data_IF_562074213107
#
_entry.id   IF_562074213107
#
_cell.length_a   1.000
_cell.length_b   1.000
_cell.length_c   1.000
_cell.angle_alpha   90.00
_cell.angle_beta   90.00
_cell.angle_gamma   90.00
#
_symmetry.space_group_name_H-M   'P 1'
#
loop_
_entity.id
_entity.type
_entity.pdbx_description
1 polymer ?
#
# COMPACT_ATOMS: atom_id res chain seq x y z
N UNK A 1 -35.28 5.27 -5.70
CA UNK A 1 -33.85 6.70 -4.65
C UNK A 1 -34.64 7.95 -5.69
N UNK A 2 -35.18 9.16 -4.94
CA UNK A 2 -35.41 10.57 -5.54
C UNK A 2 -34.30 10.97 -6.01
N UNK A 3 -34.29 10.86 -7.01
CA UNK A 3 -33.33 11.84 -7.97
C UNK A 3 -33.26 13.34 -7.57
N UNK A 4 -32.57 13.91 -6.64
CA UNK A 4 -32.76 15.31 -6.57
C UNK A 4 -32.08 15.84 -7.67
N UNK A 5 -33.05 16.99 -8.55
CA UNK A 5 -32.61 17.78 -9.38
C UNK A 5 -32.24 19.11 -9.28
N UNK A 6 -31.03 19.37 -9.62
CA UNK A 6 -30.37 20.64 -9.75
C UNK A 6 -30.65 21.51 -10.91
N UNK A 7 -31.45 22.36 -10.64
CA UNK A 7 -31.88 23.73 -12.07
C UNK A 7 -30.55 24.66 -12.00
N UNK A 8 -30.48 25.32 -13.02
CA UNK A 8 -29.12 26.49 -13.15
C UNK A 8 -29.75 26.98 -14.40
N UNK A 9 -29.05 28.62 -14.85
CA UNK A 9 -29.37 29.25 -15.82
C UNK A 9 -27.82 29.29 -16.37
N UNK A 10 -27.79 28.84 -17.72
CA UNK A 10 -26.25 28.82 -18.93
C UNK A 10 -26.63 29.50 -20.11
N UNK A 11 -26.14 31.00 -20.52
CA UNK A 11 -26.25 31.40 -21.35
C UNK A 11 -27.40 31.77 -21.97
N UNK A 12 -28.06 32.54 -20.92
CA UNK A 12 -29.79 32.79 -20.61
C UNK A 12 -30.69 31.07 -20.81
N UNK A 13 -30.29 30.48 -20.78
CA UNK A 13 -31.03 29.05 -21.40
C UNK A 13 -31.30 28.57 -19.65
N UNK A 14 -32.10 27.79 -19.19
CA UNK A 14 -32.29 26.68 -17.97
C UNK A 14 -31.81 25.20 -18.04
N UNK A 15 -30.97 25.11 -17.45
CA UNK A 15 -30.50 23.24 -17.65
C UNK A 15 -30.97 22.92 -16.21
N UNK A 16 -30.72 21.52 -16.06
CA UNK A 16 -30.74 20.56 -14.83
C UNK A 16 -29.90 19.81 -14.95
N UNK A 17 -29.74 19.21 -13.61
CA UNK A 17 -28.47 17.78 -13.62
C UNK A 17 -29.39 17.08 -12.63
N UNK A 18 -28.50 16.05 -12.69
CA UNK A 18 -29.16 14.79 -11.31
C UNK A 18 -28.24 14.33 -11.12
N UNK A 19 -27.81 14.22 -9.66
CA UNK A 19 -26.70 13.46 -8.36
C UNK A 19 -27.03 11.72 -9.26
N UNK A 20 -25.82 11.52 -9.70
CA UNK A 20 -25.89 9.82 -10.38
C UNK A 20 -25.21 9.34 -8.68
N UNK A 21 -25.22 7.61 -8.67
CA UNK A 21 -24.91 7.02 -7.63
C UNK A 21 -23.29 7.12 -7.29
N UNK A 22 -22.83 7.44 -8.41
CA UNK A 22 -21.09 7.77 -8.78
C UNK A 22 -20.47 9.67 -7.64
N UNK A 23 -21.94 10.20 -8.17
CA UNK A 23 -21.55 11.93 -7.57
C UNK A 23 -21.52 11.62 -6.18
N UNK A 24 -22.43 10.94 -5.46
CA UNK A 24 -23.30 10.84 -4.05
C UNK A 24 -21.90 9.80 -3.51
N UNK A 25 -21.35 8.66 -3.95
CA UNK A 25 -19.87 7.99 -3.63
C UNK A 25 -18.72 9.41 -3.54
N UNK A 26 -18.69 10.11 -4.45
CA UNK A 26 -17.31 10.79 -4.22
C UNK A 26 -17.48 11.74 -3.63
N UNK A 27 -19.10 12.30 -3.75
CA UNK A 27 -19.78 13.75 -1.92
C UNK A 27 -19.21 13.37 -0.92
N UNK A 28 -19.86 11.69 -0.30
CA UNK A 28 -19.42 11.10 0.72
C UNK A 28 -18.11 11.07 1.04
N UNK A 29 -17.24 10.93 0.22
CA UNK A 29 -15.57 10.49 0.79
C UNK A 29 -15.18 11.71 0.34
N UNK A 30 -15.31 13.21 -0.41
CA UNK A 30 -14.89 14.24 -0.41
C UNK A 30 -15.83 15.19 1.24
N UNK A 31 -16.66 14.39 1.87
CA UNK A 31 -16.84 14.80 3.01
C UNK A 31 -16.21 14.46 4.08
N UNK A 32 -15.75 12.89 4.21
CA UNK A 32 -14.90 12.65 5.10
C UNK A 32 -13.18 13.03 4.85
N UNK A 33 -12.97 13.45 3.37
CA UNK A 33 -11.43 13.72 3.49
C UNK A 33 -11.73 15.13 2.85
N UNK A 34 -12.98 16.12 3.48
CA UNK A 34 -13.00 17.12 3.39
C UNK A 34 -12.69 18.45 1.89
N UNK A 35 -11.30 18.31 1.42
CA UNK A 35 -11.20 18.50 0.19
C UNK A 35 -9.93 17.41 -0.71
N UNK A 36 -10.47 17.21 -1.77
CA UNK A 36 -9.44 16.70 -2.70
C UNK A 36 -9.32 17.36 -4.13
N UNK A 37 -8.32 17.26 -4.57
CA UNK A 37 -7.82 17.36 -5.72
C UNK A 37 -8.71 16.85 -7.10
N UNK A 38 -8.13 17.55 -8.11
CA UNK A 38 -9.31 17.06 -9.19
C UNK A 38 -8.98 15.60 -9.95
N UNK A 39 -7.62 15.45 -9.67
CA UNK A 39 -7.07 14.26 -10.30
C UNK A 39 -7.89 12.91 -9.27
N UNK A 40 -7.47 13.51 -7.87
CA UNK A 40 -8.08 12.57 -6.70
C UNK A 40 -9.70 12.08 -7.35
N UNK A 41 -10.31 13.23 -7.15
CA UNK A 41 -11.76 13.05 -7.86
C UNK A 41 -12.21 12.26 -8.87
N UNK A 42 -11.20 12.45 -9.75
CA UNK A 42 -11.27 11.61 -11.19
C UNK A 42 -10.48 9.85 -10.68
N UNK A 43 -10.18 9.85 -9.99
CA UNK A 43 -9.88 7.97 -9.65
C UNK A 43 -10.55 7.85 -8.95
N UNK A 44 -11.67 8.37 -8.05
CA UNK A 44 -12.59 8.40 -7.59
C UNK A 44 -13.80 7.76 -8.53
N UNK A 45 -13.97 8.92 -9.00
CA UNK A 45 -15.33 8.27 -10.20
C UNK A 45 -14.52 6.76 -11.07
N UNK A 46 -13.76 6.41 -11.65
CA UNK A 46 -12.70 5.94 -12.00
C UNK A 46 -12.68 4.59 -11.20
N UNK A 47 -12.51 4.79 -9.89
CA UNK A 47 -13.06 3.48 -8.62
C UNK A 47 -14.07 2.58 -8.96
N UNK A 48 -14.65 3.82 -8.80
CA UNK A 48 -16.52 3.60 -8.51
C UNK A 48 -17.09 2.88 -9.89
N UNK A 49 -16.82 3.57 -10.78
CA UNK A 49 -17.42 2.91 -12.07
C UNK A 49 -16.82 1.72 -12.61
N UNK A 50 -15.77 1.53 -11.80
CA UNK A 50 -15.11 0.15 -13.00
C UNK A 50 -13.75 0.53 -14.44
N UNK A 51 -14.02 2.25 -14.48
CA UNK A 51 -13.48 2.49 -15.89
C UNK A 51 -12.86 3.83 -15.96
N UNK A 52 -11.72 4.34 -16.99
CA UNK A 52 -10.97 5.22 -16.69
C UNK A 52 -11.66 6.39 -16.99
N UNK A 53 -11.71 7.41 -16.75
CA UNK A 53 -12.07 8.77 -17.02
C UNK A 53 -10.54 9.86 -16.83
N UNK A 54 -11.15 11.01 -18.13
CA UNK A 54 -10.60 12.15 -18.48
C UNK A 54 -10.54 12.86 -17.13
N UNK A 55 -8.92 13.67 -16.75
CA UNK A 55 -9.27 14.65 -16.13
C UNK A 55 -10.35 15.83 -16.22
N UNK A 56 -9.49 16.42 -17.50
CA UNK A 56 -10.88 17.61 -18.40
C UNK A 56 -12.13 17.61 -18.22
N UNK A 57 -12.98 15.95 -18.52
CA UNK A 57 -14.26 15.77 -18.64
C UNK A 57 -14.55 16.10 -16.72
N UNK A 58 -13.82 15.47 -16.27
CA UNK A 58 -14.19 15.16 -14.48
C UNK A 58 -14.42 17.07 -14.53
N UNK A 59 -13.10 17.78 -14.58
CA UNK A 59 -13.27 19.11 -14.36
C UNK A 59 -14.25 19.95 -14.96
N UNK A 60 -14.68 19.88 -15.91
CA UNK A 60 -16.01 20.42 -16.67
C UNK A 60 -17.12 20.36 -15.95
N UNK A 61 -17.61 18.82 -15.05
CA UNK A 61 -18.08 18.43 -14.49
C UNK A 61 -18.31 18.87 -13.03
N UNK A 62 -17.35 18.88 -12.62
CA UNK A 62 -16.94 19.71 -11.08
C UNK A 62 -16.97 21.55 -10.95
N UNK A 63 -16.55 21.85 -12.35
CA UNK A 63 -16.96 23.18 -12.05
C UNK A 63 -17.87 23.64 -12.55
N UNK A 64 -19.00 22.84 -12.89
CA UNK A 64 -20.67 22.49 -13.34
C UNK A 64 -21.25 22.72 -11.98
N UNK A 65 -20.30 22.16 -10.92
CA UNK A 65 -21.22 21.67 -9.74
C UNK A 65 -20.65 22.81 -8.67
N UNK A 66 -20.00 23.75 -8.72
CA UNK A 66 -19.01 25.04 -7.96
C UNK A 66 -20.15 25.81 -8.64
N UNK A 67 -20.34 26.03 -9.51
CA UNK A 67 -20.80 27.57 -10.67
C UNK A 67 -22.47 27.48 -10.00
N UNK A 68 -22.59 26.24 -10.49
CA UNK A 68 -24.52 26.25 -11.12
C UNK A 68 -25.31 25.55 -9.79
N UNK A 69 -24.55 24.43 -9.08
CA UNK A 69 -25.53 23.56 -7.81
C UNK A 69 -25.41 24.38 -6.88
N UNK A 70 -24.34 25.48 -6.32
CA UNK A 70 -24.28 25.51 -4.91
C UNK A 70 -23.48 24.17 -3.95
N UNK A 71 -23.39 23.29 -5.27
CA UNK A 71 -22.66 21.89 -4.50
C UNK A 71 -21.42 22.09 -3.76
N UNK A 72 -20.60 22.43 -5.06
CA UNK A 72 -19.28 22.52 -4.51
C UNK A 72 -18.34 23.90 -3.95
N UNK A 73 -17.57 24.16 -2.91
CA UNK A 73 -16.80 25.29 -3.35
C UNK A 73 -15.05 24.59 -3.94
N UNK A 74 -14.88 25.21 -5.29
CA UNK A 74 -13.73 25.19 -5.81
C UNK A 74 -12.54 26.59 -5.52
N UNK A 75 -11.19 26.28 -5.43
CA UNK A 75 -10.49 26.89 -5.07
C UNK A 75 -9.25 26.22 -6.02
N UNK A 76 -8.79 27.57 -6.35
CA UNK A 76 -7.92 27.58 -7.26
C UNK A 76 -6.24 28.41 -6.86
N UNK A 77 -5.00 27.33 -6.74
CA UNK A 77 -3.72 27.76 -5.60
C UNK A 77 -3.14 28.84 -6.82
N UNK A 78 -3.04 30.10 -6.97
CA UNK A 78 -2.32 30.86 -8.24
C UNK A 78 -0.98 31.24 -7.98
N UNK A 79 -0.58 30.82 -6.89
CA UNK A 79 1.11 30.57 -6.30
C UNK A 79 1.77 30.20 -7.45
N UNK A 80 2.88 30.55 -8.20
CA UNK A 80 3.52 30.40 -8.88
C UNK A 80 4.52 29.33 -8.89
N UNK A 81 5.06 29.09 -7.86
CA UNK A 81 5.93 28.33 -6.55
C UNK A 81 5.23 27.21 -6.08
N UNK A 82 3.36 27.30 -6.74
CA UNK A 82 2.82 26.06 -5.70
C UNK A 82 3.34 24.86 -6.95
N UNK A 83 3.36 23.75 -6.36
CA UNK A 83 3.77 22.51 -6.72
C UNK A 83 2.25 22.05 -6.92
N UNK A 84 1.45 22.64 -6.10
CA UNK A 84 -0.16 22.05 -6.19
C UNK A 84 -1.62 23.21 -6.77
N UNK A 85 -0.78 24.05 -8.27
CA UNK A 85 -1.37 24.08 -9.06
C UNK A 85 -2.66 23.64 -9.76
N UNK A 86 -3.24 22.75 -8.55
CA UNK A 86 -4.45 22.03 -9.10
C UNK A 86 -5.94 23.04 -8.21
N UNK A 87 -6.84 22.44 -9.04
CA UNK A 87 -8.00 23.05 -8.56
C UNK A 87 -8.35 21.93 -7.81
N UNK A 88 -8.98 22.48 -5.82
CA UNK A 88 -9.20 21.89 -4.36
C UNK A 88 -10.52 21.89 -4.98
N UNK A 89 -11.13 21.09 -4.58
CA UNK A 89 -12.92 21.01 -4.58
C UNK A 89 -13.10 20.67 -2.92
N UNK A 90 -14.24 21.66 -2.29
CA UNK A 90 -14.93 20.63 -1.46
C UNK A 90 -16.40 21.04 -1.24
N UNK A 91 -16.78 19.91 -0.12
CA UNK A 91 -18.42 20.51 -0.18
C UNK A 91 -19.36 21.92 0.37
N UNK A 92 -20.06 22.00 -0.18
CA UNK A 92 -20.89 23.29 0.82
C UNK A 92 -21.88 22.30 1.52
N UNK A 93 -22.60 23.48 2.53
CA UNK A 93 -23.15 22.91 3.77
C UNK A 93 -24.43 22.49 3.12
N UNK A 94 -25.20 22.70 2.35
CA UNK A 94 -26.61 22.12 1.27
C UNK A 94 -25.96 20.73 0.83
N UNK A 95 -25.39 20.58 0.65
CA UNK A 95 -24.76 18.94 -0.11
C UNK A 95 -24.23 17.95 0.80
N UNK A 96 -24.16 18.78 2.40
CA UNK A 96 -23.88 17.94 3.24
C UNK A 96 -25.11 17.80 3.94
N UNK A 97 -25.97 18.57 4.48
CA UNK A 97 -27.54 18.30 4.16
C UNK A 97 -28.33 17.25 3.65
N UNK A 98 -27.85 17.16 2.31
CA UNK A 98 -28.63 16.47 1.41
C UNK A 98 -27.73 15.14 1.75
N UNK A 99 -26.37 14.82 2.03
CA UNK A 99 -26.12 13.28 2.43
C UNK A 99 -26.86 12.90 3.87
N UNK A 100 -27.16 13.93 4.68
CA UNK A 100 -27.23 13.69 5.75
C UNK A 100 -28.97 12.78 5.53
N UNK A 101 -29.22 13.50 4.61
CA UNK A 101 -31.24 13.40 4.42
C UNK A 101 -30.86 11.99 4.18
N UNK A 102 -30.07 11.46 2.81
CA UNK A 102 -30.12 10.37 2.02
C UNK A 102 -29.20 8.85 3.45
N UNK A 103 -28.91 9.26 4.17
CA UNK A 103 -28.16 8.27 4.86
C UNK A 103 -26.89 7.62 4.44
N UNK A 104 -26.37 9.23 3.78
CA UNK A 104 -24.73 8.90 3.60
C UNK A 104 -23.53 9.31 4.43
N UNK A 105 -24.06 10.09 5.33
CA UNK A 105 -23.45 10.29 6.46
C UNK A 105 -24.40 10.92 7.82
N UNK A 106 -23.57 10.47 8.95
CA UNK A 106 -24.68 10.52 9.84
C UNK A 106 -25.17 11.82 10.04
N UNK A 107 -26.38 11.81 11.45
CA UNK A 107 -27.17 12.60 11.34
C UNK A 107 -26.20 13.85 12.57
N UNK A 108 -26.64 14.63 12.58
CA UNK A 108 -25.70 15.69 13.10
C UNK A 108 -24.12 16.07 13.27
N UNK A 109 -23.70 15.51 11.69
CA UNK A 109 -22.39 15.85 11.60
C UNK A 109 -21.72 17.07 11.63
N UNK A 110 -21.14 17.22 11.70
CA UNK A 110 -20.25 18.32 11.56
C UNK A 110 -20.62 19.18 9.90
N UNK A 111 -21.36 20.42 9.64
CA UNK A 111 -21.10 21.50 8.92
C UNK A 111 -20.01 22.47 8.65
N UNK A 112 -19.34 22.36 10.08
CA UNK A 112 -18.48 23.73 9.55
C UNK A 112 -17.70 23.04 8.67
N UNK A 113 -16.93 24.32 7.67
CA UNK A 113 -15.81 24.06 6.96
C UNK A 113 -14.30 24.21 8.01
N UNK A 114 -13.98 22.94 8.74
CA UNK A 114 -12.47 23.13 9.40
C UNK A 114 -11.11 23.58 8.57
N UNK A 115 -10.88 24.82 9.69
CA UNK A 115 -9.52 25.52 8.83
C UNK A 115 -8.32 25.01 9.08
N UNK A 116 -8.02 24.23 7.92
CA UNK A 116 -6.50 23.10 8.02
C UNK A 116 -6.07 24.14 7.16
N UNK A 117 -4.71 24.35 6.66
CA UNK A 117 -4.31 24.56 5.63
C UNK A 117 -4.01 23.06 4.98
N UNK A 118 -4.03 23.93 3.29
CA UNK A 118 -4.20 22.39 2.50
C UNK A 118 -2.67 22.42 2.26
N UNK A 119 -2.08 21.60 2.88
CA UNK A 119 -0.85 20.61 3.31
C UNK A 119 -0.43 19.66 2.48
N UNK A 120 1.11 19.90 1.69
CA UNK A 120 1.30 18.89 0.90
C UNK A 120 1.23 17.18 1.32
N UNK A 121 1.37 17.30 2.82
CA UNK A 121 1.66 16.05 3.23
C UNK A 121 -0.12 15.74 3.37
N UNK A 122 -0.71 16.24 3.57
CA UNK A 122 -2.64 16.12 4.03
C UNK A 122 -2.57 15.31 2.37
N UNK A 123 -2.34 16.17 1.19
CA UNK A 123 -2.85 15.79 0.10
C UNK A 123 -2.60 14.73 -0.24
N UNK A 124 -1.13 14.08 -0.04
CA UNK A 124 -0.53 12.76 0.01
C UNK A 124 -0.85 11.78 0.69
N UNK A 125 -1.50 11.96 1.82
CA UNK A 125 -1.95 11.04 2.63
C UNK A 125 -3.50 10.28 1.80
N UNK A 126 -4.29 11.71 1.65
CA UNK A 126 -5.79 11.69 0.84
C UNK A 126 -5.61 10.28 -0.39
N UNK A 127 -4.17 10.91 -1.29
CA UNK A 127 -4.11 10.34 -2.59
C UNK A 127 -3.73 8.52 -2.21
N UNK A 128 -3.14 7.98 -1.14
CA UNK A 128 -2.76 6.72 -0.65
C UNK A 128 -4.35 6.47 -0.45
N UNK A 129 -5.29 6.33 0.34
CA UNK A 129 -6.39 6.23 -0.07
C UNK A 129 -7.01 6.20 -1.53
N UNK A 130 -7.31 7.52 -2.25
CA UNK A 130 -7.80 7.14 -3.25
C UNK A 130 -7.45 6.13 -4.49
N UNK A 131 -6.06 5.72 -4.29
CA UNK A 131 -5.60 4.96 -4.61
C UNK A 131 -5.64 3.28 -4.34
N UNK A 132 -5.77 3.44 -3.19
CA UNK A 132 -6.38 2.00 -2.67
C UNK A 132 -8.16 1.48 -2.94
N UNK A 133 -8.25 2.88 -2.70
CA UNK A 133 -10.25 2.48 -4.01
C UNK A 133 -9.87 1.92 -5.18
N UNK A 134 -9.24 2.66 -5.91
CA UNK A 134 -9.05 2.54 -7.54
C UNK A 134 -8.33 0.84 -7.02
N UNK A 135 -7.47 0.78 -6.63
CA UNK A 135 -6.91 -0.74 -6.85
C UNK A 135 -7.64 -1.75 -6.61
N UNK A 136 -8.60 -1.50 -5.57
CA UNK A 136 -9.26 -2.61 -4.88
C UNK A 136 -10.40 -2.96 -5.84
N UNK A 137 -10.77 -1.67 -6.65
CA UNK A 137 -11.84 -2.04 -7.74
C UNK A 137 -11.53 -2.83 -8.81
N UNK A 138 -10.19 -2.88 -9.13
CA UNK A 138 -9.34 -3.34 -10.48
C UNK A 138 -9.24 -4.20 -9.81
N UNK A 139 -8.93 -4.57 -8.76
CA UNK A 139 -8.92 -6.56 -8.74
C UNK A 139 -10.11 -6.89 -8.32
N UNK A 140 -11.13 -6.74 -8.07
CA UNK A 140 -12.52 -7.06 -7.89
C UNK A 140 -13.40 -7.19 -8.89
N UNK A 141 -13.10 -6.02 -10.33
CA UNK A 141 -13.80 -5.84 -11.34
C UNK A 141 -14.82 -5.36 -10.97
N UNK A 142 -15.24 -4.81 -9.49
CA UNK A 142 -16.70 -4.61 -9.39
C UNK A 142 -16.13 -3.08 -8.04
N UNK A 143 -17.21 -2.41 -7.37
CA UNK A 143 -17.49 -1.54 -6.48
C UNK A 143 -18.31 -1.86 -5.13
N UNK A 144 -18.33 -2.67 -5.09
CA UNK A 144 -19.03 -3.13 -4.00
C UNK A 144 -18.37 -3.35 -2.43
N UNK A 145 -17.19 -3.85 -2.56
CA UNK A 145 -16.28 -3.22 -1.66
C UNK A 145 -16.46 -1.98 -0.83
N UNK A 146 -16.32 -1.25 -1.78
CA UNK A 146 -15.93 0.19 -1.51
C UNK A 146 -17.07 0.82 -0.70
N UNK A 147 -18.51 -0.06 -0.80
CA UNK A 147 -19.28 0.68 0.30
C UNK A 147 -19.48 -0.30 1.59
N UNK A 148 -18.22 -1.10 1.85
CA UNK A 148 -17.92 -1.32 3.02
C UNK A 148 -17.17 -0.87 3.62
N UNK A 149 -15.66 -0.25 3.00
CA UNK A 149 -15.23 0.59 3.55
C UNK A 149 -15.63 1.45 4.30
N UNK A 150 -15.00 1.68 5.90
CA UNK A 150 -15.39 2.85 6.95
C UNK A 150 -13.81 3.93 6.02
N UNK A 151 -13.90 4.76 5.75
CA UNK A 151 -12.92 5.79 5.05
C UNK A 151 -12.85 6.78 5.99
N UNK A 152 -14.07 6.95 7.41
CA UNK A 152 -13.73 7.98 8.19
C UNK A 152 -12.29 8.28 8.66
N UNK A 153 -12.41 10.62 8.20
CA UNK A 153 -10.66 10.71 8.82
C UNK A 153 -11.21 10.92 10.68
N UNK A 154 -10.19 10.78 10.85
CA UNK A 154 -10.02 10.38 12.69
C UNK A 154 -10.45 12.24 12.85
N UNK A 155 -10.03 13.25 12.22
CA UNK A 155 -10.20 14.80 12.66
C UNK A 155 -11.71 14.79 12.48
N UNK A 156 -12.80 13.71 12.15
CA UNK A 156 -13.80 13.50 12.89
C UNK A 156 -13.76 13.65 14.57
N UNK A 157 -14.42 13.73 15.58
CA UNK A 157 -14.23 14.30 17.17
C UNK A 157 -14.81 13.04 17.63
N UNK A 158 -15.34 12.17 17.21
CA UNK A 158 -16.24 11.32 17.66
C UNK A 158 -14.76 9.66 17.44
N UNK A 159 -14.55 10.19 16.16
CA UNK A 159 -13.31 9.02 15.32
C UNK A 159 -11.92 9.16 16.14
N UNK A 160 -11.62 10.42 16.47
CA UNK A 160 -10.71 11.18 17.62
C UNK A 160 -10.60 10.26 18.90
N UNK A 161 -11.24 10.67 19.36
CA UNK A 161 -11.99 9.97 21.08
C UNK A 161 -12.24 8.43 20.82
N UNK A 162 -12.96 8.01 19.95
CA UNK A 162 -12.69 5.97 19.96
C UNK A 162 -11.41 5.81 20.05
N UNK A 163 -10.48 6.28 19.01
CA UNK A 163 -8.99 5.67 19.41
C UNK A 163 -8.33 6.33 20.52
N UNK A 164 -8.00 7.47 21.23
CA UNK A 164 -7.73 7.52 22.13
C UNK A 164 -8.53 6.87 23.71
N UNK A 165 -9.46 6.63 23.46
CA UNK A 165 -10.33 5.78 23.99
C UNK A 165 -10.10 4.39 24.28
N UNK A 166 -9.23 3.70 22.68
CA UNK A 166 -8.99 2.20 22.53
C UNK A 166 -7.56 2.66 22.97
N UNK A 167 -6.64 3.71 23.29
CA UNK A 167 -5.57 3.23 24.14
C UNK A 167 -4.21 3.63 22.97
N UNK A 168 -4.92 4.13 21.42
CA UNK A 168 -3.50 4.53 20.83
C UNK A 168 -3.15 6.22 21.05
N UNK A 169 -2.22 6.16 21.40
CA UNK A 169 -1.78 7.61 21.61
C UNK A 169 -0.94 8.34 21.03
N UNK A 170 -1.93 7.99 19.42
CA UNK A 170 -1.22 8.84 18.49
C UNK A 170 -2.69 9.41 17.51
N UNK A 171 -2.65 10.07 16.54
CA UNK A 171 -3.43 10.08 15.25
C UNK A 171 -3.19 9.97 13.97
N UNK A 172 -3.37 8.95 13.56
CA UNK A 172 -2.82 8.51 12.78
C UNK A 172 -3.44 9.50 11.30
N UNK A 173 -2.50 9.57 10.11
CA UNK A 173 -2.83 10.15 8.87
C UNK A 173 -4.10 9.51 8.50
N UNK A 174 -4.15 9.19 8.33
CA UNK A 174 -5.40 8.03 7.02
C UNK A 174 -5.56 6.53 7.69
N UNK A 175 -6.82 6.28 7.79
CA UNK A 175 -7.06 4.88 8.64
C UNK A 175 -8.72 4.72 7.18
N UNK A 176 -8.60 3.29 7.43
CA UNK A 176 -9.50 2.11 6.48
C UNK A 176 -9.58 1.06 7.45
N UNK A 177 -11.20 1.40 7.95
CA UNK A 177 -11.63 -0.55 8.51
C UNK A 177 -12.42 -1.10 7.49
N UNK A 178 -11.98 -2.74 7.30
CA UNK A 178 -12.72 -3.35 6.53
C UNK A 178 -12.84 -4.52 7.13
N UNK A 179 -13.95 -5.12 7.65
CA UNK A 179 -14.37 -6.30 8.34
C UNK A 179 -13.95 -6.50 9.77
N UNK A 180 -13.00 -7.18 9.62
CA UNK A 180 -12.12 -7.42 11.11
C UNK A 180 -10.43 -6.41 11.15
N UNK A 181 -10.18 -5.85 9.85
CA UNK A 181 -9.14 -5.25 9.43
C UNK A 181 -9.39 -3.80 9.74
N UNK A 182 -8.30 -3.42 10.52
CA UNK A 182 -8.01 -1.65 11.23
C UNK A 182 -6.61 -1.51 10.31
N UNK A 183 -6.60 -0.48 9.39
CA UNK A 183 -5.43 -0.48 8.49
C UNK A 183 -5.05 0.91 8.41
N UNK A 184 -3.86 1.44 9.47
CA UNK A 184 -3.42 2.08 10.02
C UNK A 184 -2.65 3.00 8.86
N UNK A 185 -2.83 4.38 8.18
CA UNK A 185 -1.60 4.53 7.30
C UNK A 185 -0.31 5.86 8.03
N UNK A 186 0.58 6.07 7.98
CA UNK A 186 1.43 6.80 7.94
C UNK A 186 2.16 7.70 6.76
N UNK A 187 1.95 9.03 6.54
CA UNK A 187 2.76 9.29 5.41
C UNK A 187 4.02 10.18 6.07
N UNK A 188 5.35 9.71 5.52
CA UNK A 188 6.62 10.50 5.68
C UNK A 188 6.70 10.94 4.61
N UNK A 189 6.43 12.72 4.71
CA UNK A 189 7.00 13.18 3.67
C UNK A 189 9.02 13.21 3.49
N UNK A 190 9.23 12.75 3.36
CA UNK A 190 10.84 12.14 3.82
C UNK A 190 11.79 13.47 4.83
N UNK A 191 10.88 14.00 5.46
CA UNK A 191 11.17 15.13 6.90
C UNK A 191 11.18 14.26 8.07
N UNK A 192 9.99 13.76 8.63
CA UNK A 192 10.69 13.24 10.10
C UNK A 192 11.93 12.69 10.04
N UNK A 193 12.58 12.73 11.56
CA UNK A 193 13.48 11.87 11.48
C UNK A 193 13.49 10.12 11.75
N UNK A 194 14.19 9.74 11.71
CA UNK A 194 13.87 8.29 12.16
C UNK A 194 13.93 7.97 13.30
N UNK A 195 14.30 8.64 14.12
CA UNK A 195 13.63 8.37 15.81
C UNK A 195 12.29 8.89 15.98
N UNK A 196 11.51 9.58 15.26
CA UNK A 196 9.99 9.80 15.14
C UNK A 196 9.09 8.92 14.86
N UNK A 197 9.80 8.46 13.67
CA UNK A 197 9.41 7.52 12.96
C UNK A 197 9.14 5.84 13.89
N UNK A 198 10.29 5.76 14.08
CA UNK A 198 10.94 4.23 15.33
C UNK A 198 9.86 4.43 16.77
N UNK A 199 9.31 5.70 17.48
CA UNK A 199 8.83 6.44 17.99
C UNK A 199 7.08 6.19 17.94
N UNK A 200 6.85 6.31 16.46
CA UNK A 200 5.29 5.49 15.90
C UNK A 200 5.07 3.96 15.93
N UNK A 201 6.36 3.45 15.65
CA UNK A 201 6.26 1.85 15.60
C UNK A 201 5.97 1.40 17.09
N UNK A 202 6.82 1.55 18.22
CA UNK A 202 6.39 1.48 19.67
C UNK A 202 4.88 1.72 19.64
N UNK A 203 4.07 2.74 19.43
CA UNK A 203 3.05 3.38 19.68
C UNK A 203 1.92 1.98 19.42
N UNK A 204 2.40 1.81 17.85
CA UNK A 204 1.41 0.88 17.58
C UNK A 204 1.92 -0.40 18.19
N UNK A 205 3.21 -0.72 18.71
CA UNK A 205 3.24 -1.88 19.08
C UNK A 205 2.68 -2.35 20.90
N UNK A 206 2.62 -1.06 21.57
CA UNK A 206 2.10 -0.49 22.67
C UNK A 206 0.41 -1.06 22.57
N UNK A 207 -0.29 0.02 21.50
CA UNK A 207 -1.76 -0.59 21.02
C UNK A 207 -2.41 -1.50 21.20
N UNK A 208 -1.38 -2.19 20.05
CA UNK A 208 -1.63 -4.06 19.07
C UNK A 208 -1.50 -4.97 21.03
N UNK A 209 -0.37 -4.06 21.67
CA UNK A 209 -0.70 -5.53 22.66
C UNK A 209 -2.21 -4.92 24.10
N UNK A 210 -2.92 -4.06 23.55
CA UNK A 210 -3.83 -3.80 24.27
C UNK A 210 -4.76 -3.81 23.84
N UNK A 211 -5.59 -4.44 22.15
CA UNK A 211 -6.56 -4.90 21.64
C UNK A 211 -6.59 -6.07 21.18
N UNK A 212 -8.19 -6.20 20.81
CA UNK A 212 -8.06 -7.62 19.69
C UNK A 212 -8.31 -7.58 18.74
N UNK A 213 -8.13 -5.88 17.68
CA UNK A 213 -8.46 -5.96 16.86
C UNK A 213 -7.07 -6.07 15.72
N UNK A 214 -7.60 -6.68 14.85
CA UNK A 214 -6.61 -6.94 13.60
C UNK A 214 -6.21 -5.77 13.09
N UNK A 215 -4.90 -5.26 13.20
CA UNK A 215 -3.83 -3.91 13.20
C UNK A 215 -2.90 -4.01 12.23
N UNK A 216 -3.28 -3.25 11.13
CA UNK A 216 -2.20 -3.56 10.22
C UNK A 216 -2.04 -2.10 9.96
N UNK A 217 -0.24 -1.54 9.86
CA UNK A 217 0.13 -0.45 9.86
C UNK A 217 0.55 0.36 8.86
N UNK A 218 0.58 0.68 7.72
CA UNK A 218 1.54 0.92 6.57
C UNK A 218 2.09 2.49 6.59
N UNK A 219 3.52 2.76 6.57
CA UNK A 219 4.34 3.37 6.62
C UNK A 219 4.74 3.79 4.76
N UNK A 220 4.27 5.35 4.76
CA UNK A 220 4.00 5.54 3.04
C UNK A 220 4.75 6.52 3.11
N UNK A 221 6.07 6.17 2.16
CA UNK A 221 7.07 7.14 2.07
C UNK A 221 6.87 8.02 0.66
N UNK A 222 7.20 9.31 0.82
CA UNK A 222 6.43 10.01 -0.52
C UNK A 222 8.06 9.97 -1.51
N UNK A 223 7.64 9.51 -2.85
CA UNK A 223 8.29 9.21 -4.06
C UNK A 223 7.97 10.41 -5.20
N UNK A 224 7.03 10.68 -4.88
CA UNK A 224 6.73 12.37 -5.88
C UNK A 224 5.71 11.82 -7.17
N UNK A 225 5.51 10.28 -6.71
CA UNK A 225 4.50 9.76 -8.09
C UNK A 225 3.03 10.51 -7.62
N UNK A 226 2.50 10.87 -6.79
CA UNK A 226 1.57 12.01 -7.27
C UNK A 226 1.73 13.16 -7.99
N UNK A 227 2.67 13.71 -8.34
CA UNK A 227 2.77 14.87 -9.50
C UNK A 227 3.71 13.58 -10.85
N UNK A 228 4.80 13.14 -10.79
CA UNK A 228 5.43 11.90 -11.66
C UNK A 228 5.14 10.43 -11.63
N UNK A 229 3.89 10.28 -11.90
CA UNK A 229 3.61 9.09 -11.74
C UNK A 229 4.62 7.60 -12.17
N UNK A 230 5.18 8.19 -13.75
CA UNK A 230 5.99 7.26 -14.54
C UNK A 230 7.60 7.53 -13.98
N UNK A 231 7.70 8.87 -13.69
CA UNK A 231 9.49 8.89 -13.22
C UNK A 231 9.97 9.02 -12.20
N UNK A 232 8.86 8.77 -11.11
CA UNK A 232 8.98 8.49 -9.82
C UNK A 232 9.45 7.41 -9.32
N UNK A 233 10.93 7.62 -8.66
CA UNK A 233 11.64 6.24 -8.15
C UNK A 233 11.24 6.49 -6.65
N UNK A 234 11.13 5.23 -5.90
CA UNK A 234 10.91 5.06 -4.52
C UNK A 234 12.28 5.50 -3.49
N UNK A 235 11.60 5.86 -2.33
CA UNK A 235 13.00 6.53 -1.66
C UNK A 235 13.39 5.44 -0.84
N UNK A 236 14.05 4.27 -1.87
CA UNK A 236 14.23 3.06 -1.42
C UNK A 236 15.54 2.94 0.33
N UNK A 237 16.29 4.29 0.21
CA UNK A 237 17.44 4.43 1.32
C UNK A 237 16.73 4.51 2.48
N UNK A 238 15.38 5.08 2.21
CA UNK A 238 14.88 6.19 3.42
C UNK A 238 13.47 4.43 3.61
N UNK A 239 13.27 3.94 3.00
CA UNK A 239 12.71 2.94 3.53
C UNK A 239 13.13 1.81 4.45
N UNK A 240 14.59 1.44 3.70
CA UNK A 240 15.37 0.59 4.43
C UNK A 240 15.78 1.36 5.99
N UNK A 241 16.51 2.28 5.82
CA UNK A 241 16.74 3.02 7.17
C UNK A 241 15.89 2.82 7.98
N UNK A 242 14.18 2.74 7.78
CA UNK A 242 13.39 2.72 8.49
C UNK A 242 12.70 1.33 9.16
N UNK A 243 12.95 0.41 8.24
CA UNK A 243 12.75 -1.14 8.60
C UNK A 243 14.03 -1.65 9.41
N UNK A 244 15.41 -1.20 8.85
CA UNK A 244 16.50 -1.36 9.57
C UNK A 244 16.28 -1.17 11.53
N UNK A 245 15.81 -0.09 11.07
CA UNK A 245 15.51 0.87 12.67
C UNK A 245 14.54 0.36 13.17
N UNK A 246 13.60 -0.53 13.08
CA UNK A 246 12.48 -1.09 13.43
C UNK A 246 12.52 -2.51 14.07
N UNK A 247 14.12 -2.95 13.88
CA UNK A 247 14.45 -4.00 14.87
C UNK A 247 14.76 -3.51 16.67
N UNK A 248 14.38 -2.28 16.98
CA UNK A 248 14.42 -1.79 18.50
C UNK A 248 12.94 -2.48 18.81
N UNK A 249 12.27 -2.92 18.04
CA UNK A 249 10.78 -3.69 18.24
C UNK A 249 10.84 -5.12 17.81
N UNK A 250 11.81 -5.33 17.11
CA UNK A 250 11.99 -7.12 16.12
C UNK A 250 11.50 -8.14 17.39
N UNK A 251 11.64 -8.82 18.21
CA UNK A 251 10.96 -9.43 18.85
C UNK A 251 9.51 -9.34 18.78
N UNK A 252 8.88 -8.02 19.54
CA UNK A 252 7.56 -7.53 19.80
C UNK A 252 6.81 -7.66 18.33
N UNK A 253 7.26 -7.14 17.61
CA UNK A 253 7.03 -7.17 15.85
C UNK A 253 6.73 -8.50 15.20
N UNK A 254 7.50 -9.87 15.87
CA UNK A 254 7.60 -10.97 15.36
C UNK A 254 6.59 -11.73 16.14
N UNK A 255 6.36 -11.52 17.29
CA UNK A 255 5.14 -12.15 18.16
C UNK A 255 4.40 -11.81 18.61
N UNK A 256 3.91 -10.46 17.87
CA UNK A 256 2.32 -9.79 18.40
C UNK A 256 1.47 -10.32 17.25
N UNK A 257 0.39 -11.35 16.95
CA UNK A 257 -0.34 -12.52 15.49
C UNK A 257 -1.09 -10.94 15.31
N UNK A 258 -1.62 -10.38 16.12
CA UNK A 258 -2.85 -9.17 15.70
C UNK A 258 -2.19 -7.74 15.04
N UNK A 259 -0.49 -7.84 14.97
CA UNK A 259 0.07 -6.47 14.02
C UNK A 259 0.83 -6.83 13.02
N UNK A 260 0.68 -6.51 12.28
CA UNK A 260 1.25 -6.57 10.97
C UNK A 260 2.23 -4.95 10.17
N UNK A 261 3.03 -5.00 10.11
CA UNK A 261 3.66 -3.20 9.88
C UNK A 261 4.25 -3.44 8.20
N UNK A 262 3.78 -2.65 7.34
CA UNK A 262 4.32 -2.67 6.14
C UNK A 262 5.07 -1.44 5.92
N UNK A 263 5.82 -1.29 4.89
CA UNK A 263 6.63 0.13 4.42
C UNK A 263 6.40 -0.32 2.70
N UNK A 264 6.19 1.34 2.46
CA UNK A 264 6.05 1.16 1.27
C UNK A 264 6.30 2.37 0.63
N UNK A 265 6.20 2.65 -0.41
CA UNK A 265 6.43 4.15 -1.50
C UNK A 265 4.94 4.33 -1.85
N UNK A 266 4.99 6.00 -2.00
CA UNK A 266 3.27 6.39 -2.16
C UNK A 266 3.09 5.71 -3.43
N UNK A 267 3.85 5.69 -4.74
CA UNK A 267 3.42 4.76 -5.71
C UNK A 267 2.56 3.51 -5.69
N UNK A 268 2.91 2.70 -4.75
CA UNK A 268 2.56 1.30 -4.29
C UNK A 268 1.68 0.95 -3.71
N UNK A 269 1.24 2.30 -2.60
CA UNK A 269 0.53 2.00 -1.47
C UNK A 269 -0.82 1.90 -1.45
N UNK A 270 -1.69 1.82 -2.84
CA UNK A 270 -2.45 1.85 -3.31
C UNK A 270 -2.78 0.36 -3.50
N UNK A 271 -1.81 -0.41 -4.03
CA UNK A 271 -1.89 -1.30 -4.56
C UNK A 271 -1.61 -2.66 -3.02
N UNK A 272 -0.50 -2.21 -2.09
CA UNK A 272 -0.51 -2.77 -1.11
C UNK A 272 -1.44 -3.14 -0.21
N UNK A 273 -2.35 -1.50 0.11
CA UNK A 273 -3.36 -1.69 1.28
C UNK A 273 -4.55 -2.66 0.54
N UNK A 274 -4.44 -2.60 -0.95
CA UNK A 274 -5.46 -3.28 -1.47
C UNK A 274 -5.15 -4.37 -1.09
N UNK A 275 -4.12 -5.32 -1.17
CA UNK A 275 -4.25 -6.55 -1.08
C UNK A 275 -4.06 -7.01 0.59
N UNK A 276 -4.01 -6.23 1.49
CA UNK A 276 -4.32 -6.07 2.77
C UNK A 276 -5.99 -6.16 2.68
N UNK A 277 -6.86 -5.41 2.32
CA UNK A 277 -8.40 -5.53 2.29
C UNK A 277 -8.65 -6.89 1.49
N UNK A 278 -7.97 -7.49 0.89
CA UNK A 278 -8.53 -8.45 -0.06
C UNK A 278 -7.91 -9.75 0.31
N UNK A 279 -7.52 -10.13 1.78
CA UNK A 279 -7.13 -10.78 2.33
C UNK A 279 -5.19 -11.46 1.08
N UNK A 280 -5.03 -11.44 0.39
CA UNK A 280 -4.29 -11.97 -0.56
C UNK A 280 -2.66 -12.19 0.21
N UNK A 281 -2.57 -11.85 1.17
CA UNK A 281 -1.94 -11.88 2.16
C UNK A 281 -1.95 -13.02 3.33
N UNK A 282 -3.60 -13.15 3.52
CA UNK A 282 -3.63 -13.71 4.63
C UNK A 282 -3.69 -15.50 4.47
N UNK A 283 -4.05 -15.80 3.48
CA UNK A 283 -4.17 -17.41 2.99
C UNK A 283 -3.19 -17.61 2.09
N UNK A 284 -2.13 -17.78 2.21
CA UNK A 284 -1.54 -18.20 1.38
C UNK A 284 -1.17 -20.07 1.11
N UNK A 285 -1.73 -20.94 1.04
CA UNK A 285 -1.04 -22.64 1.26
C UNK A 285 -0.15 -22.87 0.42
N UNK A 286 0.65 -22.92 1.30
CA UNK A 286 1.88 -23.45 0.73
C UNK A 286 1.87 -24.65 -0.46
N UNK A 287 0.77 -25.49 -0.08
CA UNK A 287 1.15 -27.11 -0.92
C UNK A 287 0.35 -26.52 -2.54
N UNK A 288 -0.61 -25.75 -2.14
CA UNK A 288 -1.27 -25.34 -3.45
C UNK A 288 -1.09 -24.42 -4.35
N UNK A 289 0.22 -23.42 -3.83
CA UNK A 289 0.58 -22.15 -3.95
C UNK A 289 1.77 -21.86 -4.60
N UNK A 290 2.69 -22.77 -3.55
CA UNK A 290 3.69 -23.22 -4.11
C UNK A 290 4.32 -24.31 -4.82
N UNK A 291 4.32 -25.41 -3.69
CA UNK A 291 4.62 -26.76 -4.38
C UNK A 291 4.10 -27.44 -5.40
N UNK A 292 2.64 -27.27 -5.61
CA UNK A 292 1.74 -27.82 -7.01
C UNK A 292 2.49 -26.83 -8.00
N UNK A 293 2.71 -25.42 -8.50
CA UNK A 293 3.62 -24.85 -9.44
C UNK A 293 4.72 -25.15 -9.56
N UNK A 294 5.84 -25.44 -8.64
CA UNK A 294 7.16 -25.70 -8.37
C UNK A 294 7.29 -27.48 -9.31
N UNK A 295 6.02 -28.01 -8.74
CA UNK A 295 6.00 -29.75 -9.21
C UNK A 295 6.32 -29.63 -11.04
N UNK A 296 5.00 -28.98 -11.24
CA UNK A 296 4.68 -28.07 -12.67
C UNK A 296 6.07 -28.04 -13.41
N UNK A 297 6.72 -27.28 -13.20
CA UNK A 297 7.83 -26.56 -14.16
C UNK A 297 9.09 -27.56 -14.29
N UNK A 298 9.78 -27.51 -15.36
CA UNK A 298 10.83 -27.93 -15.57
C UNK A 298 11.61 -26.87 -15.92
N UNK A 299 12.86 -27.37 -15.28
CA UNK A 299 13.89 -26.99 -14.80
C UNK A 299 15.39 -27.53 -15.52
N UNK A 300 15.64 -26.66 -16.81
CA UNK A 300 16.86 -27.24 -17.52
C UNK A 300 15.85 -28.11 -18.56
N UNK A 301 16.69 -29.52 -18.73
CA UNK A 301 16.42 -30.39 -19.32
C UNK A 301 15.89 -31.80 -18.50
N UNK A 302 15.51 -31.33 -17.08
CA UNK A 302 15.82 -32.14 -16.11
C UNK A 302 13.85 -32.26 -15.09
N UNK A 303 13.49 -33.70 -14.85
CA UNK A 303 12.73 -33.56 -14.17
C UNK A 303 12.79 -33.85 -12.51
N UNK A 304 12.18 -32.77 -11.98
CA UNK A 304 12.52 -32.70 -10.35
C UNK A 304 12.01 -33.33 -9.23
N UNK A 305 12.17 -33.47 -8.56
CA UNK A 305 11.10 -33.35 -7.15
C UNK A 305 11.23 -32.67 -6.11
N UNK A 306 10.43 -31.92 -5.16
CA UNK A 306 10.40 -31.08 -4.44
C UNK A 306 9.81 -31.38 -2.72
N UNK A 307 10.90 -31.50 -1.73
CA UNK A 307 9.88 -31.94 -0.48
C UNK A 307 10.32 -30.99 0.38
N UNK A 308 10.22 -30.46 1.50
CA UNK A 308 10.69 -29.82 2.89
C UNK A 308 11.60 -30.48 3.52
N UNK A 309 12.69 -29.49 3.86
CA UNK A 309 13.69 -29.63 5.13
C UNK A 309 14.11 -28.80 5.91
N UNK A 310 13.79 -29.61 7.42
CA UNK A 310 13.66 -28.06 8.53
C UNK A 310 14.85 -28.20 8.77
N UNK A 311 15.91 -28.94 8.58
CA UNK A 311 17.43 -29.45 9.24
C UNK A 311 18.37 -29.00 8.40
N UNK A 312 18.94 -28.17 7.37
CA UNK A 312 20.12 -27.98 6.80
C UNK A 312 20.84 -27.01 7.87
N UNK A 313 22.18 -28.30 6.89
CA UNK A 313 23.39 -27.93 7.85
C UNK A 313 24.19 -26.97 7.62
N UNK A 314 24.08 -25.66 7.03
CA UNK A 314 24.58 -24.71 6.52
C UNK A 314 24.12 -23.89 7.62
N UNK A 315 23.04 -23.60 8.42
CA UNK A 315 22.66 -22.81 9.52
C UNK A 315 23.21 -23.10 10.82
N UNK A 316 22.68 -22.22 11.59
CA UNK A 316 22.94 -22.52 13.16
C UNK A 316 21.97 -22.85 13.94
N UNK A 317 20.61 -22.73 13.15
CA UNK A 317 19.44 -22.81 14.38
C UNK A 317 18.82 -23.78 12.87
N UNK A 318 17.38 -24.31 13.31
CA UNK A 318 16.70 -24.75 12.71
C UNK A 318 15.96 -23.88 11.85
N UNK A 319 15.72 -23.76 10.50
CA UNK A 319 15.11 -22.74 9.90
C UNK A 319 13.80 -23.14 9.01
N UNK A 320 12.50 -22.90 9.33
CA UNK A 320 11.37 -23.24 8.48
C UNK A 320 11.48 -22.92 6.92
N UNK A 321 10.73 -23.67 6.43
CA UNK A 321 11.08 -23.21 4.71
C UNK A 321 12.37 -23.50 3.86
N UNK A 322 12.67 -24.49 4.43
CA UNK A 322 13.81 -25.56 3.46
C UNK A 322 13.37 -26.44 2.44
N UNK A 323 13.69 -25.84 1.55
CA UNK A 323 13.30 -26.77 0.20
C UNK A 323 13.94 -28.49 -0.61
N UNK A 324 14.57 -29.15 -0.40
CA UNK A 324 15.12 -30.07 -1.09
C UNK A 324 14.80 -30.55 -2.49
N UNK A 325 15.08 -30.31 -3.38
CA UNK A 325 15.15 -30.37 -4.82
C UNK A 325 15.81 -32.12 -5.36
N UNK A 326 15.52 -32.92 -5.85
CA UNK A 326 15.99 -34.19 -6.14
C UNK A 326 15.62 -34.43 -7.92
N UNK A 327 16.42 -35.01 -8.41
CA UNK A 327 16.34 -35.62 -9.76
C UNK A 327 15.38 -36.54 -9.80
N UNK A 328 14.27 -36.74 -10.49
CA UNK A 328 13.36 -38.13 -10.52
C UNK A 328 14.07 -39.25 -10.65
N UNK A 329 15.08 -39.58 -11.51
CA UNK A 329 16.10 -40.86 -11.70
C UNK A 329 17.36 -41.25 -11.05
N UNK A 330 17.75 -39.89 -10.25
CA UNK A 330 19.15 -39.70 -9.20
C UNK A 330 18.63 -39.03 -8.51
N UNK A 331 18.43 -39.90 -7.18
CA UNK A 331 18.36 -39.16 -6.40
C UNK A 331 19.50 -38.66 -5.14
N UNK A 332 20.66 -38.78 -5.99
CA UNK A 332 21.75 -38.53 -5.36
C UNK A 332 22.46 -36.64 -6.19
N UNK A 333 21.52 -36.28 -6.58
CA UNK A 333 21.64 -35.51 -7.19
C UNK A 333 20.28 -34.62 -6.36
N UNK A 334 21.42 -33.73 -5.19
CA UNK A 334 20.32 -33.27 -4.76
C UNK A 334 21.10 -31.36 -4.32
N UNK A 335 19.84 -30.58 -4.28
CA UNK A 335 20.64 -29.29 -4.51
C UNK A 335 19.40 -28.77 -3.34
N UNK A 336 19.75 -28.21 -2.07
CA UNK A 336 18.99 -27.72 -0.94
C UNK A 336 18.89 -26.21 -1.58
N UNK A 337 17.80 -25.47 -0.88
CA UNK A 337 16.96 -23.91 -1.01
C UNK A 337 16.52 -23.68 0.05
N UNK A 338 16.54 -22.35 0.45
CA UNK A 338 15.51 -22.12 1.18
C UNK A 338 14.73 -20.60 0.75
N UNK A 339 13.53 -21.02 1.38
CA UNK A 339 12.73 -20.27 0.70
C UNK A 339 12.37 -19.00 2.08
N UNK A 340 12.08 -18.35 1.34
CA UNK A 340 11.12 -16.96 2.78
C UNK A 340 10.32 -16.53 1.79
N UNK A 341 8.85 -16.85 1.98
CA UNK A 341 7.91 -16.35 1.46
C UNK A 341 7.40 -15.39 2.20
N UNK A 342 6.70 -14.35 1.18
CA UNK A 342 5.56 -13.44 1.94
C UNK A 342 5.68 -12.19 1.10
N UNK A 343 4.84 -11.14 1.64
CA UNK A 343 4.79 -9.91 1.22
C UNK A 343 6.91 -8.88 1.40
N UNK A 344 6.41 -8.50 0.15
CA UNK A 344 7.61 -7.74 0.06
C UNK A 344 7.82 -6.67 1.07
N UNK A 345 6.69 -5.80 1.06
CA UNK A 345 6.79 -4.95 2.12
C UNK A 345 6.33 -4.92 3.81
N UNK A 346 5.95 -6.15 4.30
CA UNK A 346 5.78 -6.47 5.01
C UNK A 346 7.06 -7.19 5.87
N UNK A 347 6.98 -6.31 6.86
CA UNK A 347 8.27 -6.28 8.53
C UNK A 347 8.96 -8.01 8.44
N UNK A 348 7.40 -8.73 9.02
CA UNK A 348 8.16 -10.13 9.45
C UNK A 348 8.89 -10.95 8.67
N UNK A 349 8.51 -10.84 6.90
CA UNK A 349 8.91 -11.59 5.82
C UNK A 349 10.23 -10.87 5.88
N UNK A 350 10.18 -9.55 5.49
CA UNK A 350 11.64 -8.75 5.24
C UNK A 350 12.70 -9.50 6.04
N UNK A 351 12.41 -9.35 7.70
CA UNK A 351 13.08 -9.53 9.05
C UNK A 351 13.30 -11.09 8.71
N UNK A 352 12.65 -11.80 8.47
CA UNK A 352 12.99 -13.26 8.87
C UNK A 352 14.05 -13.40 7.35
N UNK A 353 14.06 -12.88 6.31
CA UNK A 353 15.16 -12.89 5.60
C UNK A 353 16.08 -12.73 5.71
N UNK A 354 16.36 -11.39 6.61
CA UNK A 354 17.70 -10.95 7.07
C UNK A 354 18.27 -12.36 8.59
N UNK A 355 17.20 -12.28 9.34
CA UNK A 355 17.64 -13.30 10.41
C UNK A 355 18.21 -15.07 9.65
N UNK A 356 17.27 -15.44 8.40
CA UNK A 356 17.76 -16.53 7.57
C UNK A 356 19.76 -16.02 7.16
N UNK A 357 19.40 -14.93 6.67
CA UNK A 357 21.22 -14.68 6.28
C UNK A 357 21.63 -14.72 6.72
N UNK A 358 21.70 -14.05 8.50
CA UNK A 358 22.78 -14.15 9.50
C UNK A 358 22.95 -14.85 10.48
N UNK A 359 21.82 -16.07 10.32
CA UNK A 359 21.86 -17.48 10.76
C UNK A 359 22.64 -18.36 10.22
N UNK A 360 23.10 -18.66 9.11
CA UNK A 360 24.73 -19.17 8.21
C UNK A 360 25.93 -19.41 9.00
N UNK A 361 26.00 -20.31 8.88
CA UNK A 361 27.30 -20.76 9.27
C UNK A 361 28.95 -20.00 8.98
N UNK A 362 29.47 -19.36 9.49
CA UNK A 362 30.69 -18.49 8.70
C UNK A 362 30.82 -19.04 7.29
N UNK A 363 31.46 -18.69 6.24
CA UNK A 363 32.13 -19.83 5.48
C UNK A 363 30.63 -20.45 4.42
N UNK A 364 30.19 -20.92 4.71
CA UNK A 364 28.94 -21.54 3.90
C UNK A 364 28.22 -20.68 3.11
N UNK A 365 28.41 -20.65 1.74
CA UNK A 365 27.61 -20.05 1.05
C UNK A 365 27.45 -20.52 -0.20
N UNK A 366 27.34 -21.68 0.02
CA UNK A 366 27.01 -23.17 -0.84
C UNK A 366 25.47 -23.20 -1.07
N UNK A 367 24.79 -23.04 0.32
CA UNK A 367 22.61 -22.96 -0.35
C UNK A 367 22.73 -21.88 -0.38
N UNK A 368 21.78 -21.36 -1.46
CA UNK A 368 21.23 -20.48 -2.11
C UNK A 368 19.83 -20.48 -1.48
N UNK A 369 19.74 -18.77 -1.14
CA UNK A 369 18.48 -18.61 -0.56
C UNK A 369 17.65 -17.94 -1.61
N UNK A 370 16.26 -18.08 -1.32
CA UNK A 370 15.48 -17.96 -2.49
C UNK A 370 13.94 -17.07 -2.27
N UNK A 371 13.96 -15.78 -2.55
CA UNK A 371 12.98 -15.66 -1.66
C UNK A 371 11.52 -15.87 -2.90
N UNK A 372 10.71 -16.62 -2.24
CA UNK A 372 9.28 -17.03 -3.53
C UNK A 372 8.52 -16.01 -2.84
N UNK A 373 7.74 -15.07 -4.04
CA UNK A 373 6.79 -14.63 -3.71
C UNK A 373 5.49 -14.70 -5.15
N UNK A 374 3.99 -14.41 -4.43
CA UNK A 374 3.23 -14.69 -4.88
C UNK A 374 3.32 -14.07 -6.62
N UNK A 375 2.39 -14.67 -7.15
CA UNK A 375 1.95 -14.28 -8.84
C UNK A 375 1.18 -12.89 -8.09
N UNK A 376 1.82 -11.49 -9.29
CA UNK A 376 1.44 -10.47 -9.20
C UNK A 376 0.95 -9.80 -10.45
N UNK A 377 -0.40 -9.18 -11.01
CA UNK A 377 -0.15 -8.48 -12.29
C UNK A 377 0.67 -7.49 -12.61
N UNK A 378 0.99 -6.82 -11.20
CA UNK A 378 1.99 -6.13 -11.65
C UNK A 378 3.49 -6.45 -10.58
N UNK A 379 4.54 -6.35 -11.53
CA UNK A 379 5.60 -6.55 -10.32
C UNK A 379 6.04 -5.47 -9.47
N UNK A 380 6.67 -5.68 -8.66
CA UNK A 380 6.87 -4.91 -7.48
C UNK A 380 8.14 -5.27 -6.84
N UNK A 381 8.97 -4.00 -6.59
CA UNK A 381 10.35 -3.88 -6.06
C UNK A 381 10.74 -4.52 -4.80
N UNK A 382 11.27 -5.34 -4.26
CA UNK A 382 11.42 -5.66 -3.46
C UNK A 382 12.51 -5.15 -2.21
N UNK A 383 11.52 -5.16 -1.40
CA UNK A 383 12.52 -4.28 0.08
C UNK A 383 13.21 -4.90 0.96
N UNK A 384 14.28 -4.62 0.91
CA UNK A 384 15.63 -5.58 1.70
C UNK A 384 16.05 -4.74 2.92
N UNK A 385 16.43 -5.46 4.16
CA UNK A 385 17.16 -4.94 5.03
C UNK A 385 18.44 -4.35 4.69
N UNK A 386 18.85 -5.41 3.87
CA UNK A 386 20.76 -4.77 3.38
C UNK A 386 20.70 -5.36 1.96
N UNK A 387 22.20 -5.54 1.58
CA UNK A 387 22.78 -6.15 0.38
C UNK A 387 22.76 -7.85 0.83
N UNK A 388 22.45 -8.59 0.59
CA UNK A 388 22.68 -10.15 0.35
C UNK A 388 23.45 -10.32 -0.88
N UNK A 389 24.87 -11.27 -0.63
CA UNK A 389 25.35 -11.53 -1.58
C UNK A 389 24.86 -13.41 -1.90
N UNK A 390 24.46 -13.76 -2.75
CA UNK A 390 23.95 -15.92 -2.59
C UNK A 390 22.23 -15.20 -2.77
N UNK A 391 21.50 -14.71 -2.45
CA UNK A 391 19.87 -14.57 -2.43
C UNK A 391 19.51 -14.12 -3.86
N UNK A 392 18.88 -14.81 -4.24
CA UNK A 392 18.13 -15.46 -5.19
C UNK A 392 16.48 -15.20 -5.25
N UNK A 393 15.76 -14.57 -6.32
CA UNK A 393 14.79 -14.18 -6.06
C UNK A 393 13.68 -15.15 -7.23
N UNK A 394 12.63 -15.60 -6.69
CA UNK A 394 11.70 -16.66 -7.79
C UNK A 394 10.45 -16.46 -7.75
N UNK A 395 9.89 -16.06 -8.90
CA UNK A 395 8.31 -15.81 -8.90
C UNK A 395 8.05 -17.02 -9.15
N UNK A 396 6.42 -17.39 -9.03
CA UNK A 396 6.32 -19.10 -8.67
C UNK A 396 5.37 -19.03 -10.35
N UNK A 397 4.85 -18.09 -11.09
CA UNK A 397 4.20 -18.42 -11.94
C UNK A 397 4.48 -17.33 -13.39
N UNK A 398 6.09 -17.14 -13.66
CA UNK A 398 5.82 -16.49 -15.02
C UNK A 398 5.87 -17.50 -16.04
N UNK A 399 4.92 -17.66 -16.74
CA UNK A 399 4.56 -18.51 -18.00
C UNK A 399 6.15 -18.41 -19.33
N UNK A 400 6.61 -17.25 -18.77
CA UNK A 400 6.80 -16.80 -20.42
C UNK A 400 8.78 -16.38 -20.04
N UNK A 401 9.48 -16.73 -19.68
CA UNK A 401 10.79 -16.49 -19.35
C UNK A 401 11.32 -17.43 -19.26
N UNK A 402 13.10 -17.41 -19.93
CA UNK A 402 13.95 -18.38 -19.71
C UNK A 402 15.09 -18.57 -18.89
N UNK A 403 15.11 -19.82 -18.44
CA UNK A 403 16.38 -20.31 -16.77
C UNK A 403 17.51 -19.66 -16.92
N UNK A 404 18.41 -19.37 -18.51
CA UNK A 404 19.29 -19.34 -18.45
C UNK A 404 19.14 -17.26 -18.59
N UNK A 405 18.17 -16.52 -17.98
CA UNK A 405 18.16 -15.08 -18.03
C UNK A 405 17.60 -15.03 -16.56
N UNK A 406 17.57 -16.31 -16.17
CA UNK A 406 16.67 -15.78 -14.64
C UNK A 406 17.77 -16.30 -13.29
N UNK A 407 18.62 -17.50 -13.88
CA UNK A 407 19.44 -17.40 -12.94
C UNK A 407 20.22 -16.72 -12.76
N UNK A 408 20.82 -16.01 -13.90
CA UNK A 408 21.24 -14.31 -13.80
C UNK A 408 20.06 -13.05 -13.64
N UNK A 409 20.12 -13.38 -12.16
CA UNK A 409 19.69 -12.57 -11.29
C UNK A 409 20.32 -11.44 -11.15
N UNK A 410 20.22 -10.56 -11.90
CA UNK A 410 20.77 -9.72 -11.85
C UNK A 410 20.17 -8.81 -10.32
N UNK A 411 20.54 -8.88 -8.78
CA UNK A 411 19.75 -7.97 -8.06
C UNK A 411 20.02 -6.48 -9.26
N UNK A 412 18.65 -6.21 -9.67
CA UNK A 412 19.06 -5.10 -10.22
C UNK A 412 18.09 -3.89 -9.32
N UNK A 413 17.44 -3.93 -7.86
CA UNK A 413 16.97 -3.32 -7.16
C UNK A 413 16.73 -3.74 -5.66
N UNK A 414 17.95 -4.71 -5.19
CA UNK A 414 18.27 -3.92 -3.64
C UNK A 414 18.66 -2.96 -3.20
N UNK A 415 18.73 -1.78 -4.01
CA UNK A 415 18.46 -0.50 -3.83
C UNK A 415 18.52 0.50 -4.68
N UNK A 416 17.79 -0.05 -5.65
CA UNK A 416 17.98 0.87 -7.70
C UNK A 416 19.71 0.81 -8.26
N UNK A 417 19.32 0.14 -9.16
CA UNK A 417 20.95 -0.26 -9.89
C UNK A 417 20.94 0.95 -10.84
N UNK A 418 21.53 2.01 -10.32
CA UNK A 418 22.27 2.79 -10.97
C UNK A 418 23.68 3.24 -10.16
N UNK A 419 24.55 2.32 -10.01
CA UNK A 419 26.11 2.52 -10.15
C UNK A 419 26.20 3.71 -10.99
N UNK A 420 26.43 4.98 -10.48
CA UNK A 420 26.73 5.64 -10.84
C UNK A 420 28.66 5.99 -10.48
N UNK A 421 29.40 5.11 -11.11
CA UNK A 421 30.80 5.11 -10.53
C UNK A 421 30.94 6.42 -9.31
N UNK A 422 31.04 5.37 -7.92
CA UNK A 422 31.54 6.32 -7.38
C UNK A 422 33.74 6.41 -7.53
N UNK A 423 34.02 7.55 -7.50
CA UNK A 423 35.17 7.91 -7.65
C UNK A 423 35.85 7.35 -6.16
N UNK A 424 36.87 6.40 -6.26
CA UNK A 424 37.88 6.22 -5.29
C UNK A 424 38.43 7.17 -4.12
N UNK A 425 37.41 7.79 -3.65
CA UNK A 425 38.11 9.01 -3.09
C UNK A 425 37.09 9.53 -1.96
N UNK A 426 36.75 8.99 -0.72
CA UNK A 426 36.25 9.00 0.34
C UNK A 426 36.06 8.17 1.33
N UNK A 427 37.11 7.46 1.75
CA UNK A 427 37.41 6.70 3.11
C UNK A 427 38.63 7.00 3.63
N UNK A 428 38.58 7.99 4.15
CA UNK A 428 39.45 8.24 5.43
C UNK A 428 38.56 9.41 6.63
#
# INVERSE_FOLDING_TARGET
MNSKTYKYKSKGVQKFFHLKEADIFVFTVLYHKRYLTTRQITQLYSAFEGRDFSEASVFTKLNRYSQYGAILTKKIEKRDDSITKRATFSLKERMIEYLQEIGKIPEGSSKRRYSHSNSLHTLCSREVLVRTLLEVTKKTYNNETLYELDIRSYHQKLKKIEIEDAGLAMVPDEHISYQDKNIYIEMDMCKETNSTLVEKVGKYVEYAQKTKDNVSVVFVMYDKSMFLAEEAEPPYVRMKNLLFSMREYHELLMTIPNLNMYVCSLKDAGDVISDIILGKDDNQNFEQDILVPLSQRIVGDAEWRYAFVENVQTFKEPIDGGLRRTYRRDKDVIQDFFFIFGNENDYRMISRLDDVVFSRRKGDDGVPLVVIYPKREKPRDILLMDTYENVRLLSIQNESIHIDMDEQIMVRTANNVHPKRRKLVELY
#
